data_IF_345959309283
#
_entry.id   IF_345959309283
#
_cell.length_a   1.000
_cell.length_b   1.000
_cell.length_c   1.000
_cell.angle_alpha   90.00
_cell.angle_beta   90.00
_cell.angle_gamma   90.00
#
_symmetry.space_group_name_H-M   'P 1'
#
loop_
_entity.id
_entity.type
_entity.pdbx_description
1 polymer ?
#
# COMPACT_ATOMS: atom_id res chain seq x y z
N UNK A 1 -15.16 -2.21 -5.26
CA UNK A 1 -14.25 -1.34 -5.59
C UNK A 1 -12.72 -2.10 -5.74
N UNK A 2 -12.33 -2.39 -6.72
CA UNK A 2 -10.63 -2.85 -7.23
C UNK A 2 -9.96 -2.03 -6.86
N UNK A 3 -8.81 -2.87 -6.41
CA UNK A 3 -7.97 -1.69 -6.42
C UNK A 3 -6.63 -2.49 -7.36
N UNK A 4 -5.67 -1.48 -7.99
CA UNK A 4 -4.65 -2.85 -8.57
C UNK A 4 -3.83 -2.84 -7.17
N UNK A 5 -2.58 -3.76 -8.25
CA UNK A 5 -1.27 -4.55 -7.29
C UNK A 5 -0.97 -3.61 -6.85
N UNK A 6 -0.39 -2.48 -7.71
CA UNK A 6 0.18 -1.40 -6.65
C UNK A 6 -0.43 -0.98 -5.66
N UNK A 7 -1.81 -0.23 -5.70
CA UNK A 7 -2.13 0.63 -5.04
C UNK A 7 -2.44 -0.75 -3.37
N UNK A 8 -2.48 -1.97 -4.10
CA UNK A 8 -2.75 -2.64 -2.77
C UNK A 8 -1.05 -2.67 -2.21
N UNK A 9 -0.44 -2.89 -2.95
CA UNK A 9 1.04 -2.68 -2.19
C UNK A 9 1.65 -1.27 -1.73
N UNK A 10 1.25 -0.46 -2.05
CA UNK A 10 1.18 1.19 -1.49
C UNK A 10 0.72 0.86 -0.14
N UNK A 11 -0.45 0.61 0.23
CA UNK A 11 -1.31 0.34 1.01
C UNK A 11 -1.06 -0.76 2.42
N UNK A 12 -0.18 -1.59 1.42
CA UNK A 12 0.09 -2.77 2.54
C UNK A 12 1.71 -2.07 3.04
N UNK A 13 2.17 -1.73 2.58
CA UNK A 13 3.67 -0.95 3.32
C UNK A 13 3.63 -0.02 4.04
N UNK A 14 2.28 1.00 4.10
CA UNK A 14 1.97 1.93 4.96
C UNK A 14 1.38 1.11 5.83
N UNK A 15 0.76 0.39 6.03
CA UNK A 15 0.34 -0.49 7.43
C UNK A 15 0.82 -1.31 7.87
N UNK A 16 2.12 -1.77 7.12
CA UNK A 16 3.00 -2.30 8.37
C UNK A 16 3.75 -0.95 8.39
N UNK A 17 4.09 0.06 8.23
CA UNK A 17 5.15 1.11 8.81
C UNK A 17 4.24 1.96 10.20
N UNK A 18 5.27 1.71 11.15
CA UNK A 18 4.47 2.15 12.45
C UNK A 18 3.44 3.48 12.28
N UNK A 19 4.50 4.47 11.47
CA UNK A 19 3.87 5.83 11.30
C UNK A 19 2.81 5.89 10.61
N UNK A 20 2.60 4.95 9.68
CA UNK A 20 1.44 4.63 8.58
C UNK A 20 1.57 5.48 7.61
N UNK A 21 2.95 5.70 6.86
CA UNK A 21 3.82 5.53 6.06
C UNK A 21 4.29 5.38 4.68
N UNK A 22 4.60 6.18 3.99
CA UNK A 22 5.09 4.95 2.93
C UNK A 22 6.04 5.96 1.86
N UNK A 23 7.59 6.17 1.66
CA UNK A 23 8.26 6.83 0.84
C UNK A 23 8.26 6.52 -0.73
N UNK A 24 8.37 7.11 -1.64
CA UNK A 24 8.47 6.92 -2.89
C UNK A 24 9.49 6.03 -3.25
N UNK A 25 10.72 5.85 -2.55
CA UNK A 25 11.69 4.82 -2.62
C UNK A 25 11.16 3.10 -2.43
N UNK A 26 10.62 3.48 -1.38
CA UNK A 26 9.93 2.06 -0.83
C UNK A 26 8.59 1.40 -2.34
N UNK A 27 8.32 2.63 -2.91
CA UNK A 27 7.10 2.40 -3.83
C UNK A 27 7.48 1.81 -5.02
N UNK A 28 8.90 2.36 -5.49
CA UNK A 28 9.35 1.98 -6.23
C UNK A 28 10.08 0.33 -6.23
N UNK A 29 10.20 0.26 -5.14
CA UNK A 29 10.91 -1.19 -4.90
C UNK A 29 9.85 -2.66 -5.75
N UNK A 30 8.54 -1.79 -5.74
CA UNK A 30 7.65 -2.75 -5.96
C UNK A 30 7.62 -3.34 -8.01
N UNK A 31 8.84 -1.99 -8.14
CA UNK A 31 9.30 -2.65 -9.77
C UNK A 31 10.79 -3.11 -9.74
N UNK A 32 11.37 -3.43 -8.40
CA UNK A 32 13.04 -4.17 -8.87
C UNK A 32 12.39 -5.59 -9.06
N UNK A 33 11.67 -6.31 -8.81
CA UNK A 33 11.61 -7.46 -8.62
C UNK A 33 10.73 -8.29 -10.45
N UNK A 34 10.78 -7.43 -10.66
CA UNK A 34 9.95 -7.39 -12.21
C UNK A 34 11.22 -7.57 -13.35
N UNK A 35 10.98 -8.97 -14.11
CA UNK A 35 11.54 -9.13 -15.12
C UNK A 35 12.20 -8.17 -16.40
N UNK A 36 10.49 -7.64 -16.67
CA UNK A 36 10.61 -6.93 -17.45
C UNK A 36 10.34 -5.25 -17.21
N UNK A 37 11.24 -4.68 -16.77
CA UNK A 37 11.02 -3.48 -16.06
C UNK A 37 10.75 -2.23 -16.78
N UNK A 38 9.47 -1.71 -16.54
CA UNK A 38 9.40 -0.69 -17.75
C UNK A 38 10.36 0.57 -17.62
N UNK A 39 10.43 1.87 -18.41
CA UNK A 39 11.14 2.29 -18.54
C UNK A 39 10.96 3.38 -17.07
N UNK A 40 11.96 4.38 -16.36
CA UNK A 40 11.86 5.06 -15.29
C UNK A 40 11.02 6.14 -15.41
N UNK A 41 10.73 6.94 -16.99
CA UNK A 41 10.08 7.51 -16.24
C UNK A 41 8.29 6.98 -16.12
N UNK A 42 7.67 6.07 -17.23
CA UNK A 42 6.84 5.39 -16.75
C UNK A 42 6.43 4.87 -15.35
N UNK A 43 7.29 4.29 -14.69
CA UNK A 43 7.26 3.98 -13.35
C UNK A 43 6.97 5.31 -12.34
N UNK A 44 7.35 6.36 -12.69
CA UNK A 44 7.37 7.58 -11.68
C UNK A 44 5.86 8.23 -12.31
N UNK A 45 5.39 8.10 -13.76
CA UNK A 45 4.24 8.42 -13.92
C UNK A 45 3.06 7.25 -13.74
N UNK A 46 2.96 6.24 -13.58
CA UNK A 46 2.07 4.92 -13.12
C UNK A 46 1.92 5.11 -11.47
N UNK A 47 3.53 5.54 -10.92
CA UNK A 47 3.36 5.87 -9.31
C UNK A 47 2.52 6.67 -8.94
N UNK A 48 2.80 7.62 -9.34
CA UNK A 48 2.16 9.53 -9.54
C UNK A 48 0.19 9.14 -9.41
N UNK A 49 0.30 8.85 -10.56
CA UNK A 49 -1.24 7.99 -11.07
C UNK A 49 -2.34 7.12 -10.15
N UNK A 50 -1.21 6.50 -9.65
CA UNK A 50 -1.54 5.62 -8.66
C UNK A 50 -2.13 5.97 -7.11
N UNK A 51 -0.81 7.08 -6.59
CA UNK A 51 -1.38 7.64 -5.65
C UNK A 51 -2.27 8.65 -5.46
N UNK A 52 -2.69 9.61 -7.12
CA UNK A 52 -3.50 10.74 -6.90
C UNK A 52 -4.97 9.41 -6.79
N UNK A 53 -4.91 8.38 -7.62
CA UNK A 53 -6.64 7.47 -7.62
C UNK A 53 -6.60 7.09 -5.81
N UNK A 54 -5.44 6.91 -5.27
CA UNK A 54 -5.90 6.68 -3.69
C UNK A 54 -6.34 7.85 -2.70
N UNK A 55 -5.82 8.99 -3.30
CA UNK A 55 -6.24 10.15 -2.55
C UNK A 55 -7.54 10.40 -2.79
N UNK A 56 -8.65 10.36 -4.26
CA UNK A 56 -9.64 10.86 -4.94
C UNK A 56 -10.29 9.78 -3.98
N UNK A 57 -9.90 8.71 -3.67
CA UNK A 57 -10.66 7.55 -3.05
C UNK A 57 -10.76 7.87 -1.51
N UNK A 58 -10.28 8.71 -0.65
CA UNK A 58 -10.04 8.87 0.56
C UNK A 58 -8.86 8.13 1.26
N UNK A 59 -8.23 7.18 0.98
CA UNK A 59 -7.44 6.35 1.46
C UNK A 59 -6.22 6.83 1.71
N UNK A 60 -5.97 7.76 1.34
CA UNK A 60 -4.45 8.29 2.05
C UNK A 60 -4.38 9.65 1.51
N UNK A 61 -3.08 10.51 2.63
CA UNK A 61 -2.98 11.65 2.14
C UNK A 61 -1.70 11.67 1.66
N UNK A 62 -1.45 12.27 0.30
CA UNK A 62 0.06 12.58 -0.21
C UNK A 62 0.96 14.20 0.35
N UNK A 63 2.13 14.07 0.49
CA UNK A 63 3.15 14.82 0.94
C UNK A 63 4.16 15.16 0.28
N UNK A 64 4.22 15.87 -0.26
CA UNK A 64 5.45 16.50 -1.18
C UNK A 64 5.60 17.58 -1.80
N UNK A 65 6.03 18.17 -3.17
CA UNK A 65 6.34 19.70 -2.96
C UNK A 65 5.43 19.86 -4.70
N UNK A 66 4.62 21.16 -4.88
CA UNK A 66 3.60 21.59 -5.60
C UNK A 66 4.70 22.57 -6.12
N UNK A 67 5.38 22.34 -7.26
CA UNK A 67 5.92 23.46 -8.41
C UNK A 67 4.94 24.13 -9.39
N UNK A 68 5.44 25.00 -10.20
CA UNK A 68 4.66 25.91 -11.32
C UNK A 68 3.78 24.68 -12.25
N UNK A 69 4.78 23.63 -12.36
CA UNK A 69 4.47 22.78 -13.65
C UNK A 69 3.90 21.13 -12.89
N UNK A 70 3.93 20.77 -12.04
CA UNK A 70 3.39 19.34 -11.28
C UNK A 70 3.43 19.51 -10.06
N UNK A 71 2.78 18.86 -9.27
CA UNK A 71 2.83 18.17 -8.45
C UNK A 71 3.75 16.99 -7.79
N UNK A 72 4.83 17.12 -6.88
CA UNK A 72 5.61 15.77 -6.71
C UNK A 72 5.75 15.22 -5.30
N UNK A 73 4.82 14.02 -5.32
CA UNK A 73 4.49 13.37 -4.24
C UNK A 73 6.00 12.81 -3.39
N UNK A 74 6.61 12.65 -2.31
CA UNK A 74 7.68 12.17 -1.74
C UNK A 74 7.12 10.77 -0.22
N UNK A 75 6.11 11.68 0.24
CA UNK A 75 5.64 10.69 1.27
C UNK A 75 4.21 10.45 0.65
N UNK A 76 3.38 9.13 1.31
CA UNK A 76 2.10 9.03 1.44
C UNK A 76 1.34 8.38 2.74
N UNK A 77 0.57 8.94 3.47
CA UNK A 77 -0.06 8.58 4.96
C UNK A 77 -1.56 8.11 4.98
N UNK A 78 -1.58 6.68 5.12
CA UNK A 78 -2.62 6.35 5.32
C UNK A 78 -3.79 7.52 6.31
N UNK A 79 -4.91 7.72 5.97
CA UNK A 79 -6.00 8.34 6.36
C UNK A 79 -6.89 7.16 7.04
N UNK A 80 -8.11 7.55 7.94
CA UNK A 80 -8.45 6.83 8.98
C UNK A 80 -9.41 5.86 8.10
N UNK A 81 -10.25 6.16 7.05
CA UNK A 81 -10.37 5.54 6.23
C UNK A 81 -9.73 4.73 5.41
N UNK A 82 -8.57 5.25 4.88
CA UNK A 82 -7.40 3.71 4.67
C UNK A 82 -7.18 2.82 5.45
N UNK A 83 -6.86 3.49 6.57
CA UNK A 83 -6.59 2.59 7.59
C UNK A 83 -7.72 1.22 8.08
N UNK A 84 -9.04 1.69 7.84
CA UNK A 84 -10.29 0.89 8.17
C UNK A 84 -10.00 -0.37 6.78
N UNK A 85 -9.56 0.41 5.74
CA UNK A 85 -9.54 -0.67 4.16
C UNK A 85 -8.46 -1.41 4.29
N UNK A 86 -7.16 -1.05 4.83
CA UNK A 86 -5.98 -1.78 4.78
C UNK A 86 -6.12 -3.08 5.98
N UNK A 87 -6.89 -2.49 6.86
CA UNK A 87 -7.28 -3.71 8.02
C UNK A 87 -8.01 -4.75 7.39
N UNK A 88 -8.87 -4.16 6.32
CA UNK A 88 -10.23 -5.53 5.77
C UNK A 88 -9.21 -5.79 4.73
N UNK A 89 -7.99 -5.46 4.23
CA UNK A 89 -7.62 -6.09 3.08
C UNK A 89 -6.22 -7.00 3.83
N UNK A 90 -5.56 -6.63 4.81
CA UNK A 90 -4.33 -7.33 5.27
C UNK A 90 -4.54 -8.28 6.73
N UNK A 91 -5.84 -7.16 7.71
CA UNK A 91 -5.94 -7.49 9.14
C UNK A 91 -6.93 -8.27 9.76
N UNK A 92 -7.23 -9.35 8.00
CA UNK A 92 -8.10 -10.69 8.22
C UNK A 92 -7.18 -11.71 7.63
N UNK A 93 -6.25 -12.46 7.90
CA UNK A 93 -6.47 -13.57 8.72
C UNK A 93 -5.22 -14.20 9.18
N UNK A 94 -5.11 -14.56 10.07
CA UNK A 94 -4.61 -15.91 10.50
C UNK A 94 -5.70 -16.93 11.33
N UNK A 95 -5.84 -18.05 10.89
CA UNK A 95 -6.34 -19.27 11.64
C UNK A 95 -4.97 -19.54 12.39
N UNK A 96 -5.29 -18.85 13.85
CA UNK A 96 -4.86 -19.84 14.86
C UNK A 96 -5.15 -21.55 14.38
N UNK A 97 -4.51 -22.46 14.28
CA UNK A 97 -5.00 -23.75 13.87
C UNK A 97 -6.08 -24.15 15.14
N UNK A 98 -6.97 -24.57 15.15
CA UNK A 98 -7.87 -25.15 15.51
C UNK A 98 -7.55 -26.14 16.89
N UNK A 99 -7.53 -26.02 17.93
CA UNK A 99 -7.50 -27.00 18.75
C UNK A 99 -7.75 -28.86 18.70
N UNK A 100 -6.99 -29.82 18.46
CA UNK A 100 -7.12 -30.91 18.60
C UNK A 100 -7.03 -31.15 20.21
N UNK A 101 -8.16 -31.36 20.85
CA UNK A 101 -8.29 -32.15 21.86
C UNK A 101 -7.97 -33.53 21.57
N UNK A 102 -7.15 -33.93 22.02
CA UNK A 102 -6.76 -35.51 22.30
C UNK A 102 -7.38 -35.79 23.38
N UNK A 103 -8.57 -36.31 23.14
CA UNK A 103 -9.19 -37.50 23.94
C UNK A 103 -8.13 -38.95 24.21
N UNK A 104 -7.71 -38.57 25.35
CA UNK A 104 -7.06 -40.07 25.49
C UNK A 104 -7.30 -40.73 26.65
N UNK A 105 -8.09 -41.42 27.01
CA UNK A 105 -8.85 -42.43 27.87
C UNK A 105 -8.50 -43.05 29.28
N UNK A 106 -8.48 -43.05 30.02
CA UNK A 106 -8.15 -43.28 31.01
C UNK A 106 -7.36 -44.90 30.95
#
# INVERSE_FOLDING_TARGET
MKLSDLQKYILRQAWENPRKTVGKTTIERFYSTLKDKPARKDIITIITKSAERLIAKDLVTGFGHKTAKKWFITEIKLTASGRKKARQLFGIQQKLPFHSKKKTNR
#
